data_IF_143192439606
#
_entry.id   IF_143192439606
#
_cell.length_a   1.000
_cell.length_b   1.000
_cell.length_c   1.000
_cell.angle_alpha   90.00
_cell.angle_beta   90.00
_cell.angle_gamma   90.00
#
_symmetry.space_group_name_H-M   'P 1'
#
loop_
_entity.id
_entity.type
_entity.pdbx_description
1 polymer ?
#
# COMPACT_ATOMS: atom_id res chain seq x y z
N UNK A 1 -52.60 -16.27 -33.16
CA UNK A 1 -51.69 -17.11 -33.09
C UNK A 1 -50.44 -15.97 -33.16
N UNK A 2 -50.49 -14.93 -34.09
CA UNK A 2 -48.93 -14.18 -34.65
C UNK A 2 -48.32 -13.82 -33.21
N UNK A 3 -49.23 -13.10 -32.69
CA UNK A 3 -49.26 -11.61 -31.00
C UNK A 3 -48.01 -12.90 -30.14
N UNK A 4 -48.52 -14.04 -29.89
CA UNK A 4 -47.55 -14.75 -29.10
C UNK A 4 -46.29 -15.04 -29.44
N UNK A 5 -45.75 -14.78 -30.60
CA UNK A 5 -44.66 -15.28 -31.00
C UNK A 5 -43.57 -14.12 -30.74
N UNK A 6 -44.37 -12.51 -31.11
CA UNK A 6 -44.04 -11.29 -31.18
C UNK A 6 -43.29 -11.15 -29.86
N UNK A 7 -44.23 -11.71 -28.51
CA UNK A 7 -43.70 -11.44 -27.23
C UNK A 7 -42.59 -11.99 -26.76
N UNK A 8 -42.14 -13.41 -27.15
CA UNK A 8 -41.23 -14.30 -27.31
C UNK A 8 -40.07 -13.79 -27.24
N UNK A 9 -39.92 -13.12 -29.00
CA UNK A 9 -39.11 -12.55 -29.40
C UNK A 9 -38.84 -11.26 -28.14
N UNK A 10 -39.22 -10.30 -27.92
CA UNK A 10 -38.79 -9.21 -26.93
C UNK A 10 -37.97 -9.91 -25.85
N UNK A 11 -38.97 -11.54 -25.26
CA UNK A 11 -38.34 -11.36 -23.76
C UNK A 11 -36.83 -12.32 -24.09
N UNK A 12 -36.89 -12.74 -24.66
CA UNK A 12 -35.30 -13.57 -25.42
C UNK A 12 -34.12 -12.62 -26.21
N UNK A 13 -34.80 -11.36 -26.71
CA UNK A 13 -33.62 -9.96 -26.92
C UNK A 13 -33.34 -9.35 -25.65
N UNK A 14 -34.13 -9.34 -25.12
CA UNK A 14 -34.06 -8.36 -23.50
C UNK A 14 -33.06 -9.46 -22.35
N UNK A 15 -33.37 -10.85 -22.70
CA UNK A 15 -32.54 -11.53 -21.99
C UNK A 15 -30.60 -11.15 -22.38
N UNK A 16 -30.69 -11.73 -23.73
CA UNK A 16 -29.43 -11.49 -24.62
C UNK A 16 -28.84 -10.32 -24.17
N UNK A 17 -29.72 -9.05 -23.98
CA UNK A 17 -28.74 -7.56 -23.47
C UNK A 17 -28.51 -7.80 -22.22
N UNK A 18 -29.34 -7.99 -21.31
CA UNK A 18 -28.90 -7.75 -19.99
C UNK A 18 -27.60 -9.58 -19.84
N UNK A 19 -27.68 -9.88 -20.69
CA UNK A 19 -26.65 -11.00 -20.35
C UNK A 19 -25.36 -10.57 -20.98
N UNK A 20 -25.28 -9.69 -21.94
CA UNK A 20 -24.31 -8.98 -22.59
C UNK A 20 -23.76 -7.94 -21.42
N UNK A 21 -24.59 -6.74 -20.90
CA UNK A 21 -24.22 -6.05 -20.16
C UNK A 21 -23.57 -6.92 -18.64
N UNK A 22 -23.84 -8.19 -18.38
CA UNK A 22 -23.70 -8.96 -16.95
C UNK A 22 -22.36 -9.79 -17.69
N UNK A 23 -21.77 -9.95 -18.53
CA UNK A 23 -20.88 -10.52 -19.00
C UNK A 23 -19.54 -9.55 -19.05
N UNK A 24 -20.07 -8.12 -19.11
CA UNK A 24 -19.20 -6.49 -18.79
C UNK A 24 -18.59 -6.51 -20.62
N UNK A 25 -17.82 -5.62 -20.50
CA UNK A 25 -16.68 -5.58 -21.50
C UNK A 25 -15.43 -6.66 -20.96
N UNK A 26 -15.48 -7.78 -22.75
CA UNK A 26 -14.47 -8.40 -23.24
C UNK A 26 -12.93 -7.89 -22.44
N UNK A 27 -12.38 -7.79 -21.45
CA UNK A 27 -10.84 -7.41 -21.34
C UNK A 27 -10.35 -7.65 -22.26
N UNK A 28 -9.81 -6.81 -22.89
CA UNK A 28 -8.54 -7.11 -23.65
C UNK A 28 -7.35 -7.40 -23.21
N UNK A 29 -7.06 -7.51 -21.82
CA UNK A 29 -5.99 -7.66 -21.36
C UNK A 29 -5.86 -7.84 -19.72
N UNK A 30 -4.80 -8.09 -18.93
CA UNK A 30 -4.99 -8.40 -17.99
C UNK A 30 -3.88 -7.29 -17.35
N UNK A 31 -3.68 -6.27 -16.19
CA UNK A 31 -2.92 -5.68 -15.56
C UNK A 31 -2.43 -6.24 -13.98
N UNK A 32 -1.25 -6.97 -13.72
CA UNK A 32 -0.98 -7.55 -12.51
C UNK A 32 0.22 -6.57 -11.79
N UNK A 33 0.34 -6.25 -10.73
CA UNK A 33 1.30 -5.40 -10.55
C UNK A 33 1.08 -6.15 -8.82
N UNK A 34 2.40 -6.15 -8.51
CA UNK A 34 2.42 -6.49 -7.32
C UNK A 34 4.08 -6.22 -6.57
N UNK A 35 3.79 -6.26 -5.57
CA UNK A 35 5.36 -5.96 -4.53
C UNK A 35 6.04 -7.00 -3.63
N UNK A 36 7.39 -7.23 -3.80
CA UNK A 36 7.53 -8.97 -2.85
C UNK A 36 7.67 -8.24 -1.04
N UNK A 37 8.31 -7.47 -0.83
CA UNK A 37 8.61 -6.84 0.61
C UNK A 37 8.06 -5.29 0.14
N UNK A 38 6.97 -4.94 1.32
CA UNK A 38 6.44 -2.91 1.00
C UNK A 38 7.02 -2.29 2.37
N UNK A 39 7.30 -2.83 3.27
CA UNK A 39 8.53 -2.60 3.85
C UNK A 39 9.57 -2.41 4.23
N UNK A 40 10.63 -1.69 3.71
CA UNK A 40 11.92 -1.69 3.64
C UNK A 40 12.74 -0.71 4.30
N UNK A 41 13.90 -0.75 4.38
CA UNK A 41 14.73 0.61 5.40
C UNK A 41 15.30 1.26 4.11
N UNK A 42 15.62 2.19 4.46
CA UNK A 42 16.46 3.46 3.52
C UNK A 42 17.22 3.05 2.86
N UNK A 43 17.88 2.91 1.85
CA UNK A 43 19.09 2.23 1.45
C UNK A 43 18.43 0.68 0.67
N UNK A 44 17.75 -0.27 1.00
CA UNK A 44 17.36 -1.42 0.91
C UNK A 44 16.75 -1.13 -0.69
N UNK A 45 16.51 -2.62 -1.39
CA UNK A 45 15.71 -2.27 -3.12
C UNK A 45 14.44 -2.83 -2.59
N UNK A 46 13.44 -2.37 -3.39
CA UNK A 46 12.08 -2.70 -3.24
C UNK A 46 11.64 -3.27 -4.68
N UNK A 47 11.34 -4.37 -4.58
CA UNK A 47 11.26 -5.15 -6.07
C UNK A 47 9.88 -5.40 -6.42
N UNK A 48 9.25 -4.57 -7.18
CA UNK A 48 7.98 -5.01 -8.37
C UNK A 48 7.89 -5.58 -9.11
N UNK A 49 7.24 -6.78 -9.39
CA UNK A 49 6.28 -7.54 -10.54
C UNK A 49 5.45 -6.77 -11.05
N UNK A 50 5.57 -6.80 -12.06
CA UNK A 50 4.42 -6.07 -13.06
C UNK A 50 4.00 -6.86 -14.05
N UNK A 51 3.20 -7.13 -14.75
CA UNK A 51 2.64 -8.87 -15.76
C UNK A 51 1.47 -7.96 -16.56
N UNK A 52 1.18 -7.89 -17.95
CA UNK A 52 0.17 -7.44 -19.00
C UNK A 52 0.08 -8.78 -19.67
N UNK A 53 -0.96 -9.66 -19.31
CA UNK A 53 -1.49 -10.36 -19.81
C UNK A 53 -2.52 -10.36 -21.62
N UNK A 54 -1.72 -10.26 -22.18
CA UNK A 54 -2.93 -9.56 -23.67
C UNK A 54 -3.94 -11.31 -24.53
N UNK A 55 -4.77 -11.04 -24.42
CA UNK A 55 -5.99 -11.92 -24.69
C UNK A 55 -5.93 -12.48 -25.94
N UNK A 56 -5.88 -13.75 -26.21
CA UNK A 56 -5.33 -14.09 -27.83
C UNK A 56 -6.70 -13.10 -29.22
N UNK A 57 -6.19 -13.46 -29.70
CA UNK A 57 -6.70 -12.59 -30.66
C UNK A 57 -6.20 -11.02 -31.14
N UNK A 58 -6.25 -10.61 -29.38
CA UNK A 58 -6.26 -9.16 -29.35
C UNK A 58 -5.11 -8.00 -29.92
N UNK A 59 -4.45 -7.40 -30.27
CA UNK A 59 -3.56 -7.21 -30.67
C UNK A 59 -3.31 -5.33 -29.56
N UNK A 60 -2.58 -4.54 -28.87
CA UNK A 60 -2.38 -4.03 -28.56
C UNK A 60 -1.06 -3.14 -28.66
N UNK A 61 -0.96 -1.83 -29.01
CA UNK A 61 0.13 -0.37 -29.00
C UNK A 61 0.41 0.14 -27.78
N UNK A 62 0.89 -0.16 -27.01
CA UNK A 62 1.57 0.01 -25.52
C UNK A 62 2.36 1.24 -26.03
N UNK A 63 1.71 2.35 -25.63
CA UNK A 63 2.71 3.39 -25.52
C UNK A 63 3.86 3.50 -24.66
N UNK A 64 3.45 3.24 -23.51
CA UNK A 64 4.21 3.58 -22.45
C UNK A 64 2.94 2.72 -21.29
N UNK A 65 4.17 2.46 -20.02
CA UNK A 65 3.76 2.36 -18.57
C UNK A 65 4.45 3.54 -17.98
N UNK A 66 3.59 3.86 -16.82
CA UNK A 66 4.11 5.00 -16.13
C UNK A 66 3.50 4.03 -14.72
N UNK A 67 4.51 4.07 -13.61
CA UNK A 67 4.77 3.77 -12.00
C UNK A 67 5.15 5.06 -11.09
N UNK A 68 4.10 5.19 -11.29
CA UNK A 68 3.74 6.41 -9.71
C UNK A 68 3.70 5.95 -8.42
N UNK A 69 4.28 6.38 -7.76
CA UNK A 69 5.17 6.58 -6.27
C UNK A 69 4.74 7.81 -5.43
N UNK A 70 3.21 8.07 -4.95
CA UNK A 70 2.88 8.95 -4.46
C UNK A 70 2.88 9.28 -3.13
N UNK A 71 3.57 10.03 -2.40
CA UNK A 71 4.03 9.91 -0.63
C UNK A 71 4.69 11.34 -0.33
N UNK A 72 5.53 11.24 0.10
CA UNK A 72 6.74 12.47 0.62
C UNK A 72 6.64 13.12 -0.61
N UNK A 73 7.34 12.50 -1.61
CA UNK A 73 7.17 13.17 -2.80
C UNK A 73 6.49 12.29 -3.95
N UNK A 74 5.99 13.07 -5.01
CA UNK A 74 5.44 12.38 -6.37
C UNK A 74 6.72 12.04 -7.05
N UNK A 75 6.15 10.38 -7.58
CA UNK A 75 7.50 10.25 -8.32
C UNK A 75 7.25 9.33 -9.80
N UNK A 76 6.64 9.70 -10.94
CA UNK A 76 5.99 9.10 -12.26
C UNK A 76 7.72 8.65 -12.63
N UNK A 77 7.63 7.37 -12.82
CA UNK A 77 8.54 6.54 -14.03
C UNK A 77 7.66 6.01 -15.26
N UNK A 78 8.34 6.94 -16.20
CA UNK A 78 7.57 6.25 -17.59
C UNK A 78 8.70 5.30 -18.56
N UNK A 79 8.15 4.40 -18.90
CA UNK A 79 8.71 3.36 -19.70
C UNK A 79 8.43 2.73 -20.89
N UNK A 80 8.76 2.15 -21.71
CA UNK A 80 7.94 1.77 -23.01
C UNK A 80 7.95 0.08 -22.59
N UNK A 81 7.31 -0.90 -23.23
CA UNK A 81 7.11 -1.91 -23.38
C UNK A 81 8.43 -2.80 -23.52
N UNK A 82 9.52 -2.10 -23.72
CA UNK A 82 10.75 -3.13 -23.88
C UNK A 82 11.32 -3.22 -22.61
N UNK A 83 10.99 -2.16 -21.64
CA UNK A 83 11.63 -1.61 -20.56
C UNK A 83 12.89 -1.04 -20.57
N UNK A 84 12.72 -0.05 -21.73
CA UNK A 84 13.64 1.36 -21.92
C UNK A 84 12.92 2.45 -20.88
N UNK A 85 13.48 2.95 -19.93
CA UNK A 85 13.60 4.52 -19.44
C UNK A 85 12.94 5.85 -20.26
N UNK A 86 11.98 6.27 -20.31
CA UNK A 86 11.89 7.19 -20.78
C UNK A 86 12.17 8.49 -20.47
N UNK A 87 11.11 8.61 -19.20
CA UNK A 87 11.27 9.68 -18.30
C UNK A 87 11.46 9.31 -16.94
N UNK A 88 11.59 10.15 -15.88
CA UNK A 88 11.56 10.50 -14.42
C UNK A 88 12.21 9.00 -13.94
N UNK A 89 12.63 7.98 -13.98
CA UNK A 89 13.01 6.76 -13.16
C UNK A 89 14.31 6.89 -12.34
N UNK A 90 14.37 7.82 -11.37
CA UNK A 90 15.31 8.21 -10.54
C UNK A 90 15.22 7.22 -9.61
N UNK A 91 17.04 5.92 -9.54
CA UNK A 91 16.81 5.25 -8.61
C UNK A 91 16.25 3.73 -9.05
N UNK A 92 15.67 4.17 -10.12
CA UNK A 92 14.60 2.80 -10.64
C UNK A 92 15.33 1.99 -11.76
N UNK A 93 15.64 0.72 -11.75
CA UNK A 93 15.71 -0.27 -12.93
C UNK A 93 14.96 -0.86 -13.10
N UNK A 94 14.95 -1.47 -14.48
CA UNK A 94 13.59 -1.88 -14.76
C UNK A 94 14.45 -2.95 -16.49
N UNK A 95 13.75 -4.45 -15.51
CA UNK A 95 14.65 -5.45 -15.73
C UNK A 95 13.12 -6.56 -16.54
N UNK A 96 12.81 -6.51 -18.23
CA UNK A 96 12.12 -7.18 -18.66
C UNK A 96 12.47 -8.93 -18.53
N UNK A 97 11.73 -9.24 -18.23
CA UNK A 97 11.75 -10.48 -17.28
C UNK A 97 11.68 -11.85 -18.36
N UNK A 98 10.33 -12.04 -19.29
CA UNK A 98 9.88 -12.73 -20.36
C UNK A 98 9.02 -11.83 -21.64
N UNK A 99 9.53 -12.44 -22.67
CA UNK A 99 8.66 -12.06 -23.54
C UNK A 99 8.71 -13.65 -24.45
N UNK A 100 7.17 -14.18 -23.86
CA UNK A 100 7.31 -15.56 -24.29
C UNK A 100 6.82 -15.41 -25.95
N UNK A 101 7.83 -15.68 -26.58
CA UNK A 101 8.11 -15.74 -28.07
C UNK A 101 6.85 -14.47 -28.60
N UNK A 102 6.84 -13.17 -28.43
CA UNK A 102 6.18 -12.49 -29.09
C UNK A 102 6.54 -12.34 -30.83
N UNK A 103 6.46 -13.14 -31.31
CA UNK A 103 6.47 -13.71 -32.71
C UNK A 103 6.44 -12.39 -33.58
N UNK A 104 7.27 -11.41 -33.72
CA UNK A 104 6.33 -10.41 -34.62
C UNK A 104 6.30 -10.69 -35.37
N UNK A 105 4.55 -10.93 -35.77
CA UNK A 105 3.93 -11.02 -36.95
C UNK A 105 4.78 -10.03 -38.03
N UNK A 106 5.13 -10.80 -39.36
CA UNK A 106 5.64 -9.63 -40.69
C UNK A 106 4.41 -9.33 -41.08
N UNK A 107 3.61 -8.48 -40.61
CA UNK A 107 2.47 -7.93 -41.25
C UNK A 107 1.99 -6.51 -40.93
N UNK A 108 3.12 -5.67 -41.07
CA UNK A 108 2.94 -4.24 -41.21
C UNK A 108 1.91 -3.56 -40.12
N UNK A 109 2.18 -4.25 -38.80
CA UNK A 109 1.61 -3.15 -37.72
C UNK A 109 2.05 -3.42 -36.52
N UNK A 110 2.80 -2.14 -35.96
CA UNK A 110 3.52 -1.78 -34.75
C UNK A 110 2.40 -2.12 -33.75
N UNK A 111 2.73 -3.04 -32.75
CA UNK A 111 1.64 -3.19 -31.22
C UNK A 111 2.40 -5.25 -31.40
N UNK A 112 2.00 -5.25 -29.85
CA UNK A 112 1.68 -6.46 -29.12
C UNK A 112 1.07 -7.31 -29.13
N UNK A 113 1.46 -9.03 -29.99
CA UNK A 113 0.28 -9.53 -30.37
C UNK A 113 0.08 -10.66 -28.75
N UNK A 114 -0.97 -11.80 -28.68
CA UNK A 114 -1.36 -11.99 -27.65
C UNK A 114 -0.02 -12.82 -26.98
N UNK A 115 0.36 -12.69 -25.61
CA UNK A 115 1.42 -13.28 -24.99
C UNK A 115 1.37 -12.16 -23.39
N UNK A 116 2.81 -12.62 -22.93
CA UNK A 116 2.60 -11.88 -21.57
C UNK A 116 4.01 -10.89 -21.50
N UNK A 117 3.53 -9.75 -21.37
CA UNK A 117 4.36 -8.99 -20.93
C UNK A 117 5.31 -8.75 -19.84
N UNK A 118 6.34 -9.09 -18.90
CA UNK A 118 6.36 -9.14 -17.67
C UNK A 118 7.89 -8.31 -17.53
N UNK A 119 7.53 -7.75 -16.30
CA UNK A 119 8.66 -6.81 -15.77
C UNK A 119 9.18 -6.73 -14.37
N UNK A 120 10.24 -7.03 -14.10
CA UNK A 120 11.11 -6.47 -12.80
C UNK A 120 11.58 -5.18 -12.66
N UNK A 121 11.10 -4.63 -11.88
CA UNK A 121 11.45 -3.15 -11.21
C UNK A 121 12.10 -3.27 -9.96
N UNK A 122 13.38 -2.75 -9.75
CA UNK A 122 14.02 -2.95 -8.88
C UNK A 122 14.08 -0.96 -8.49
N UNK A 123 13.51 -0.53 -7.11
CA UNK A 123 14.03 0.65 -6.59
C UNK A 123 14.48 0.62 -5.37
N UNK A 124 16.09 1.71 -5.37
CA UNK A 124 16.93 2.15 -4.77
C UNK A 124 15.74 2.75 -3.60
N UNK A 125 15.40 2.42 -2.48
CA UNK A 125 14.97 3.32 -1.80
C UNK A 125 15.71 4.69 -0.81
N UNK A 126 17.36 4.32 -0.74
CA UNK A 126 18.47 5.35 -0.66
C UNK A 126 17.97 6.84 -1.50
N UNK A 127 17.48 6.80 -2.73
CA UNK A 127 16.92 7.97 -3.47
C UNK A 127 15.99 8.41 -3.20
N UNK A 128 15.33 8.06 -2.07
CA UNK A 128 13.82 8.10 -1.83
C UNK A 128 13.70 8.72 -0.19
N UNK A 129 12.33 10.14 -0.15
CA UNK A 129 12.46 10.23 1.54
C UNK A 129 11.97 9.19 2.15
N UNK A 130 11.75 9.09 3.55
CA UNK A 130 11.33 7.96 4.32
C UNK A 130 9.75 8.62 4.66
N UNK A 131 9.02 7.62 4.47
CA UNK A 131 7.69 7.58 4.03
C UNK A 131 6.93 6.59 3.93
N UNK A 132 5.48 6.58 3.94
CA UNK A 132 4.31 5.88 2.86
C UNK A 132 4.31 6.45 1.69
N UNK A 133 4.10 5.60 0.45
CA UNK A 133 4.27 6.06 -0.84
C UNK A 133 2.89 5.07 -1.08
N UNK A 134 1.69 5.57 -1.69
CA UNK A 134 0.68 4.82 -2.41
C UNK A 134 1.21 4.59 -4.08
N UNK A 135 1.17 3.29 -4.22
CA UNK A 135 1.80 2.72 -5.64
C UNK A 135 0.63 2.31 -6.63
N UNK A 136 0.78 3.62 -7.77
CA UNK A 136 -0.31 2.68 -9.00
C UNK A 136 0.61 1.72 -9.89
N UNK A 137 0.10 1.18 -10.65
CA UNK A 137 0.61 1.47 -12.58
C UNK A 137 -0.70 2.05 -13.65
N UNK A 138 0.29 2.82 -14.20
CA UNK A 138 -0.80 2.89 -15.66
C UNK A 138 0.19 2.45 -16.67
N UNK A 139 -0.89 2.17 -17.42
CA UNK A 139 -0.52 1.58 -18.81
C UNK A 139 -1.38 2.34 -19.94
N UNK A 140 -0.60 2.94 -21.12
CA UNK A 140 -1.48 3.94 -22.02
C UNK A 140 -1.38 3.47 -23.10
N UNK A 141 -2.58 3.54 -23.64
CA UNK A 141 -2.73 2.52 -25.47
C UNK A 141 -3.32 4.16 -26.07
N UNK A 142 -2.53 4.91 -26.71
CA UNK A 142 -3.06 5.55 -27.51
C UNK A 142 -3.73 7.12 -26.61
N UNK A 143 -5.11 7.18 -26.35
CA UNK A 143 -5.77 8.68 -25.83
C UNK A 143 -6.20 7.38 -24.50
N UNK A 144 -6.44 6.06 -24.16
CA UNK A 144 -6.72 5.04 -23.18
C UNK A 144 -5.67 5.34 -22.37
N UNK A 145 -6.09 5.37 -20.69
CA UNK A 145 -5.22 5.11 -19.57
C UNK A 145 -5.91 4.34 -18.83
N UNK A 146 -5.32 3.27 -18.56
CA UNK A 146 -5.79 2.31 -17.49
C UNK A 146 -4.89 1.62 -16.36
N UNK A 147 -5.18 2.12 -14.93
CA UNK A 147 -4.55 2.06 -14.06
C UNK A 147 -4.72 0.14 -13.25
N UNK A 148 -3.79 0.09 -12.20
CA UNK A 148 -3.74 -0.75 -11.17
C UNK A 148 -2.99 -0.04 -10.07
N UNK A 149 -3.90 -0.16 -9.07
CA UNK A 149 -3.23 0.27 -7.79
C UNK A 149 -2.73 -0.75 -7.29
N UNK A 150 -1.46 -0.25 -6.61
CA UNK A 150 -0.04 -1.12 -6.26
C UNK A 150 -0.87 -1.32 -4.60
N UNK A 151 0.26 -1.73 -3.95
CA UNK A 151 0.70 -1.89 -2.22
C UNK A 151 1.11 -0.53 -2.24
N UNK A 152 0.83 0.06 -0.68
CA UNK A 152 1.44 0.86 -0.45
C UNK A 152 3.10 0.27 0.06
N UNK A 153 4.55 1.07 -0.16
CA UNK A 153 5.15 0.92 0.11
C UNK A 153 5.84 1.84 1.42
N UNK A 154 6.81 1.74 2.53
CA UNK A 154 7.03 2.59 3.56
C UNK A 154 8.57 2.03 3.55
N UNK A 155 9.05 3.12 3.27
CA UNK A 155 10.55 3.48 3.42
C UNK A 155 11.06 4.17 4.70
N UNK A 156 11.04 3.20 5.94
CA UNK A 156 11.77 3.73 7.01
C UNK A 156 12.96 4.33 6.77
N UNK A 157 12.91 4.92 7.96
CA UNK A 157 14.86 5.34 8.30
C UNK A 157 15.64 4.60 9.46
N UNK A 158 16.93 4.64 9.37
CA UNK A 158 17.39 3.36 9.95
C UNK A 158 17.72 3.60 11.44
N UNK A 159 17.74 4.84 11.80
CA UNK A 159 18.43 4.91 12.98
C UNK A 159 17.22 5.89 14.54
N UNK A 160 16.94 5.12 14.75
CA UNK A 160 16.02 4.68 16.04
C UNK A 160 17.41 3.87 16.67
N UNK A 161 17.89 4.52 17.95
CA UNK A 161 19.05 3.51 18.39
C UNK A 161 18.88 2.75 19.57
N UNK A 162 17.95 3.69 19.91
CA UNK A 162 16.83 2.56 21.12
C UNK A 162 16.11 3.77 21.69
N UNK A 163 15.09 3.36 22.36
CA UNK A 163 14.02 4.10 22.79
C UNK A 163 12.74 3.34 23.85
N UNK A 164 13.06 3.99 24.95
CA UNK A 164 12.12 3.49 26.21
C UNK A 164 11.19 4.87 26.14
N UNK A 165 9.70 4.36 26.39
CA UNK A 165 8.77 5.65 26.50
C UNK A 165 7.66 5.21 27.00
N UNK A 166 7.09 6.06 28.45
CA UNK A 166 6.33 5.61 28.80
C UNK A 166 4.84 7.31 29.20
N UNK A 167 3.91 7.41 28.49
CA UNK A 167 2.86 7.60 28.88
C UNK A 167 1.73 7.39 29.49
N UNK A 168 0.84 8.50 30.56
CA UNK A 168 -0.44 8.33 30.61
C UNK A 168 -1.12 9.08 30.34
N UNK A 169 -2.35 8.59 30.99
CA UNK A 169 -3.75 10.06 30.74
C UNK A 169 -3.98 10.27 28.80
N UNK A 170 -4.20 11.10 28.38
CA UNK A 170 -4.72 11.16 26.61
C UNK A 170 -6.74 11.00 26.31
N UNK A 171 -6.83 10.75 25.45
CA UNK A 171 -8.30 10.20 25.32
C UNK A 171 -7.80 9.34 24.38
N UNK A 172 -8.74 8.49 24.95
CA UNK A 172 -8.48 6.90 24.15
C UNK A 172 -9.73 6.82 23.47
N UNK A 173 -10.34 6.71 21.84
CA UNK A 173 -12.00 6.49 21.54
C UNK A 173 -11.89 5.55 20.54
N UNK A 174 -12.52 4.47 20.00
CA UNK A 174 -13.32 3.76 19.21
C UNK A 174 -14.71 4.34 19.07
N UNK A 175 -15.70 3.42 17.92
CA UNK A 175 -16.54 3.65 17.44
C UNK A 175 -17.29 3.59 18.71
N UNK A 176 -17.15 2.84 19.79
CA UNK A 176 -18.25 2.88 21.03
C UNK A 176 -18.11 3.02 22.52
N UNK A 177 -16.56 3.19 22.16
CA UNK A 177 -15.67 3.70 23.83
C UNK A 177 -14.83 4.84 23.70
N UNK A 178 -14.97 6.18 24.70
CA UNK A 178 -14.39 7.31 24.83
C UNK A 178 -13.79 6.89 26.42
N UNK A 179 -12.00 7.04 26.65
CA UNK A 179 -11.73 7.38 28.51
C UNK A 179 -10.49 7.66 28.27
N UNK A 180 -10.17 8.34 29.67
CA UNK A 180 -9.12 9.16 29.81
C UNK A 180 -8.03 8.73 30.90
N UNK A 181 -8.22 7.20 31.10
CA UNK A 181 -7.16 6.77 32.04
C UNK A 181 -6.56 5.56 31.29
N UNK A 182 -5.28 5.86 30.23
CA UNK A 182 -4.65 5.32 29.62
C UNK A 182 -3.44 5.44 29.80
N UNK A 183 -2.58 4.26 29.38
CA UNK A 183 -0.98 3.91 29.42
C UNK A 183 -0.34 3.37 28.12
N UNK A 184 0.72 3.79 28.17
CA UNK A 184 1.28 3.41 26.64
C UNK A 184 2.83 3.15 27.60
N UNK A 185 3.33 2.26 26.81
CA UNK A 185 4.81 1.56 27.01
C UNK A 185 5.27 1.08 26.01
N UNK A 186 6.36 2.10 25.33
CA UNK A 186 6.66 1.83 23.96
C UNK A 186 8.50 1.23 24.34
N UNK A 187 8.78 -0.13 23.94
CA UNK A 187 10.44 -0.39 24.32
C UNK A 187 11.16 -0.89 22.72
N UNK A 188 11.72 0.45 22.45
CA UNK A 188 13.13 -0.37 21.44
C UNK A 188 14.13 -0.82 21.94
N UNK A 189 14.72 -1.77 21.94
CA UNK A 189 16.19 -2.09 22.47
C UNK A 189 17.27 -1.48 21.35
N UNK A 190 18.36 -1.48 22.05
CA UNK A 190 19.36 -0.71 21.46
C UNK A 190 19.75 -1.55 20.14
N UNK A 191 20.28 -0.62 18.96
CA UNK A 191 20.59 -1.02 17.40
C UNK A 191 19.98 -1.89 17.20
N UNK A 192 18.35 -1.99 17.44
CA UNK A 192 17.81 -2.70 16.46
C UNK A 192 16.31 -2.21 16.94
N UNK A 193 15.95 -1.25 16.16
CA UNK A 193 14.30 -0.58 16.35
C UNK A 193 13.36 -1.29 15.86
N UNK A 194 13.60 -2.10 14.95
CA UNK A 194 12.49 -3.40 14.27
C UNK A 194 11.69 -4.60 15.44
N UNK A 195 13.06 -4.92 16.73
CA UNK A 195 12.50 -5.49 17.31
C UNK A 195 11.68 -4.92 18.45
N UNK A 196 11.51 -3.59 18.77
CA UNK A 196 10.32 -2.74 19.49
C UNK A 196 9.27 -3.49 20.13
N UNK A 197 9.01 -3.45 21.50
CA UNK A 197 7.21 -3.66 21.08
C UNK A 197 6.95 -2.89 22.31
N UNK A 198 5.48 -2.66 22.29
CA UNK A 198 4.65 -1.72 23.15
C UNK A 198 3.42 -2.58 23.64
N UNK A 199 2.91 -1.50 24.46
CA UNK A 199 1.16 -2.03 24.64
C UNK A 199 0.80 -0.23 24.88
N UNK A 200 -0.67 -0.52 24.53
CA UNK A 200 -1.28 0.69 25.18
C UNK A 200 -2.29 -0.01 26.27
N UNK A 201 -2.72 0.31 27.18
CA UNK A 201 -3.70 -0.29 28.41
C UNK A 201 -4.70 0.75 28.44
N UNK A 202 -6.11 0.84 28.42
CA UNK A 202 -7.38 1.86 28.65
C UNK A 202 -8.04 1.09 29.36
N UNK A 203 -8.68 1.71 30.40
CA UNK A 203 -9.62 1.48 31.33
C UNK A 203 -10.86 2.39 31.38
N UNK A 204 -12.05 1.41 31.29
CA UNK A 204 -13.03 2.42 31.25
C UNK A 204 -14.04 1.57 32.57
N UNK A 205 -15.83 2.25 32.88
CA UNK A 205 -16.62 1.57 33.69
C UNK A 205 -16.33 0.67 33.89
N UNK A 206 -16.59 -0.68 32.90
CA UNK A 206 -16.60 -1.82 33.16
C UNK A 206 -15.99 -2.71 31.91
N UNK A 207 -15.15 -2.14 32.30
CA UNK A 207 -13.79 -3.01 31.01
C UNK A 207 -12.68 -2.02 30.60
N UNK A 208 -11.38 -2.80 29.77
CA UNK A 208 -10.97 -2.51 29.65
C UNK A 208 -9.95 -2.80 27.80
N UNK A 209 -9.67 -2.16 27.03
CA UNK A 209 -9.03 -2.02 25.80
C UNK A 209 -7.69 -2.33 26.36
N UNK A 210 -6.61 -3.22 25.25
CA UNK A 210 -5.31 -3.80 25.50
C UNK A 210 -5.09 -3.76 24.19
N UNK A 211 -4.06 -2.54 24.07
CA UNK A 211 -3.41 -3.33 22.33
C UNK A 211 -2.19 -3.46 22.39
N UNK A 212 -1.59 -4.18 21.98
CA UNK A 212 -0.19 -4.81 22.12
C UNK A 212 0.15 -4.89 20.63
N UNK A 213 1.92 -4.24 20.53
CA UNK A 213 2.49 -4.44 18.88
C UNK A 213 3.55 -4.29 18.92
N UNK A 214 4.52 -4.93 18.04
CA UNK A 214 5.63 -4.91 17.98
C UNK A 214 5.35 -3.84 16.73
N UNK A 215 6.88 -3.02 16.71
CA UNK A 215 7.35 -2.23 16.14
C UNK A 215 7.47 -2.57 14.40
N UNK A 216 7.20 -1.91 13.28
CA UNK A 216 7.01 -2.59 12.09
C UNK A 216 8.00 -1.83 11.18
N UNK A 217 8.64 -0.46 11.29
CA UNK A 217 9.07 0.66 11.20
C UNK A 217 9.18 1.96 11.85
N UNK A 218 10.12 2.80 12.18
CA UNK A 218 10.63 4.07 12.12
C UNK A 218 10.69 4.89 10.69
N UNK A 219 9.07 5.69 10.47
CA UNK A 219 8.93 6.00 9.56
C UNK A 219 9.84 7.54 9.22
N UNK A 220 10.06 8.43 10.15
CA UNK A 220 10.72 9.86 10.75
C UNK A 220 11.12 9.61 12.02
N UNK A 221 12.38 9.94 12.51
CA UNK A 221 13.11 10.31 13.76
C UNK A 221 14.02 11.69 13.59
N UNK A 222 13.44 12.62 14.09
CA UNK A 222 14.89 13.72 13.88
C UNK A 222 14.54 14.57 15.37
N UNK A 223 15.06 15.72 15.91
CA UNK A 223 14.70 16.16 17.34
C UNK A 223 13.82 16.44 17.89
N UNK A 224 12.64 16.79 17.12
CA UNK A 224 11.65 17.51 17.29
C UNK A 224 10.40 16.14 17.18
N UNK A 225 10.67 15.56 16.29
CA UNK A 225 9.02 13.59 16.31
C UNK A 225 10.18 13.06 15.86
N UNK A 226 9.14 11.71 16.20
CA UNK A 226 9.31 10.60 15.74
C UNK A 226 8.03 10.18 14.98
N UNK A 227 8.12 9.33 14.13
CA UNK A 227 7.03 8.55 14.26
C UNK A 227 7.07 7.56 13.31
N UNK A 228 6.42 6.28 14.17
CA UNK A 228 6.71 4.78 14.12
C UNK A 228 5.50 3.90 14.08
N UNK A 229 5.55 3.26 12.77
CA UNK A 229 4.36 2.01 12.36
C UNK A 229 4.91 1.01 13.12
N UNK A 230 3.86 0.28 13.61
CA UNK A 230 3.30 -0.68 14.63
C UNK A 230 2.65 -1.70 13.68
N UNK A 231 2.58 -3.20 13.85
CA UNK A 231 1.76 -3.79 13.88
C UNK A 231 1.11 -4.50 14.93
N UNK A 232 -0.21 -4.90 15.55
CA UNK A 232 -0.65 -5.30 16.46
C UNK A 232 -1.97 -6.00 16.70
N UNK A 233 -2.09 -6.09 18.16
CA UNK A 233 -3.52 -6.73 18.39
C UNK A 233 -4.28 -6.16 19.33
N UNK A 234 -5.85 -5.30 18.96
CA UNK A 234 -6.67 -4.79 19.90
C UNK A 234 -7.48 -5.53 20.66
N UNK A 235 -7.42 -5.24 21.80
CA UNK A 235 -8.62 -6.67 22.82
C UNK A 235 -9.34 -5.50 23.41
N UNK A 236 -11.23 -5.61 23.38
CA UNK A 236 -11.65 -4.96 23.96
C UNK A 236 -12.19 -6.39 24.74
N UNK A 237 -12.99 -5.93 26.02
CA UNK A 237 -13.43 -6.64 26.86
C UNK A 237 -14.67 -7.36 26.61
N UNK A 238 -14.62 -8.76 26.06
CA UNK A 238 -16.12 -9.39 25.75
C UNK A 238 -16.00 -9.40 24.56
N UNK A 239 -15.01 -8.66 23.61
CA UNK A 239 -15.02 -8.90 21.79
C UNK A 239 -13.91 -9.78 21.59
N UNK A 240 -13.61 -10.26 20.43
CA UNK A 240 -12.18 -10.69 19.98
C UNK A 240 -11.51 -10.00 19.58
N UNK A 241 -10.34 -10.44 18.93
CA UNK A 241 -8.69 -9.56 18.94
C UNK A 241 -9.33 -9.30 17.56
N UNK A 242 -8.62 -7.73 17.27
CA UNK A 242 -8.75 -7.43 16.00
C UNK A 242 -7.14 -6.98 15.92
N UNK A 243 -6.86 -7.47 14.49
CA UNK A 243 -5.24 -6.75 13.92
C UNK A 243 -5.32 -6.18 13.71
N UNK A 244 -4.58 -5.40 13.51
CA UNK A 244 -4.73 -3.73 13.37
C UNK A 244 -2.86 -3.04 13.44
N UNK A 245 -3.01 -2.23 12.22
CA UNK A 245 -2.00 -1.80 11.90
C UNK A 245 -2.17 -0.14 12.26
N UNK A 246 -0.73 0.68 13.49
CA UNK A 246 -0.67 1.89 14.10
C UNK A 246 0.51 2.83 13.82
N UNK A 247 0.35 3.81 13.85
CA UNK A 247 1.31 4.63 13.67
C UNK A 247 1.24 5.41 15.35
N UNK A 248 2.56 5.73 15.64
CA UNK A 248 2.89 6.20 16.94
C UNK A 248 3.80 7.57 16.81
N UNK A 249 2.99 8.53 16.71
CA UNK A 249 3.61 9.84 16.64
C UNK A 249 3.92 10.52 17.98
N UNK A 250 5.10 10.80 18.17
CA UNK A 250 6.20 11.43 19.08
C UNK A 250 6.31 12.28 18.69
N UNK A 251 5.78 13.30 19.81
CA UNK A 251 6.49 15.32 19.51
C UNK A 251 7.40 14.76 20.88
N UNK A 252 8.13 14.93 20.66
CA UNK A 252 9.30 15.19 21.65
C UNK A 252 9.86 16.38 22.26
N UNK A 253 9.50 17.65 21.93
CA UNK A 253 9.45 18.86 22.17
C UNK A 253 7.76 19.16 23.06
N UNK A 254 6.72 18.83 22.77
CA UNK A 254 5.87 19.29 23.77
C UNK A 254 5.54 17.97 24.51
N UNK A 255 6.25 17.04 24.17
CA UNK A 255 6.32 15.74 25.12
C UNK A 255 4.97 14.65 25.47
N UNK A 256 4.40 14.80 24.04
CA UNK A 256 3.31 14.14 23.94
C UNK A 256 3.08 13.06 23.03
N UNK A 257 2.32 12.21 23.20
CA UNK A 257 2.35 11.20 22.19
C UNK A 257 1.12 10.66 21.79
N UNK A 258 0.80 10.06 20.60
CA UNK A 258 -0.91 10.21 19.61
C UNK A 258 -0.25 8.70 19.00
N UNK A 259 -1.22 8.03 19.20
CA UNK A 259 -1.54 6.57 18.28
C UNK A 259 -2.64 7.10 17.63
N UNK A 260 -2.96 6.50 15.99
CA UNK A 260 -4.00 6.75 15.49
C UNK A 260 -3.44 5.29 14.21
N UNK A 261 -5.15 4.40 14.80
CA UNK A 261 -5.09 2.94 14.30
C UNK A 261 -6.18 3.16 14.00
N UNK A 262 -6.68 2.15 12.71
CA UNK A 262 -8.03 2.02 12.01
C UNK A 262 -9.53 2.22 12.71
N UNK A 263 -8.80 1.65 14.04
CA UNK A 263 -10.30 1.32 14.97
C UNK A 263 -10.15 1.63 16.06
N UNK A 264 -8.90 2.80 15.90
CA UNK A 264 -8.92 3.07 17.49
C UNK A 264 -7.86 4.44 17.23
N UNK A 265 -8.02 5.61 18.02
CA UNK A 265 -7.28 6.86 18.36
C UNK A 265 -6.93 7.20 19.83
N UNK A 266 -6.05 7.27 19.92
CA UNK A 266 -5.14 7.60 21.43
C UNK A 266 -4.75 9.03 21.60
N UNK A 267 -5.13 10.16 21.60
CA UNK A 267 -4.56 11.48 20.97
C UNK A 267 -3.93 12.24 22.78
N UNK A 268 -2.87 12.98 23.16
CA UNK A 268 -2.50 13.93 23.57
C UNK A 268 -2.13 13.14 25.06
N UNK A 269 -1.67 12.31 25.19
CA UNK A 269 -1.05 11.46 26.32
C UNK A 269 0.13 11.80 26.59
N UNK A 270 0.05 12.37 27.81
CA UNK A 270 2.05 13.35 28.20
C UNK A 270 2.62 12.07 28.77
N UNK A 271 4.16 12.19 28.18
CA UNK A 271 5.52 11.62 28.50
C UNK A 271 5.23 12.03 29.74
N UNK A 272 5.43 10.97 30.72
CA UNK A 272 6.50 11.37 31.67
C UNK A 272 7.54 10.68 31.93
N UNK A 273 8.29 9.80 30.85
CA UNK A 273 9.32 8.77 30.82
C UNK A 273 9.36 8.76 29.12
N UNK A 274 11.12 9.52 28.44
CA UNK A 274 11.25 9.09 27.92
C UNK A 274 12.70 8.72 27.56
N UNK A 275 13.28 7.68 27.25
CA UNK A 275 15.25 7.59 26.86
C UNK A 275 15.21 7.21 25.49
N UNK A 276 16.45 7.68 24.74
CA UNK A 276 17.21 7.54 23.92
C UNK A 276 16.39 7.78 22.31
N UNK A 277 15.07 7.80 22.50
CA UNK A 277 14.14 8.81 21.54
C UNK A 277 14.97 9.94 21.73
#
# INVERSE_FOLDING_TARGET
MEHKFKAVSVIISVVIIILLFVAGPANAFILGFTIKDPVVTKGDDVEFKISTQIEPEEFLDIDKFTLVLNGPELQNCDFDANGNILNGCKGITITKLVSSNSTYGYGYGYGYMAGVLEFKIKLDSGEYLGGVYHTSLKMIIGESEFEKTGQDIIIGITSLQGCSLRAEDGTFSTEEISTKNNKLNLNVPLRNAVNGKGYIISQYKKGRAVYQFDIKSVIENDEDHALILTDGTLKLTGQEKIQETSTVYLDKVNMVVNVDGETFDLNEMPIYFMQRC
#
